data_IF_684762565705
#
_entry.id   IF_684762565705
#
_cell.length_a   1.000
_cell.length_b   1.000
_cell.length_c   1.000
_cell.angle_alpha   90.00
_cell.angle_beta   90.00
_cell.angle_gamma   90.00
#
_symmetry.space_group_name_H-M   'P 1'
#
loop_
_entity.id
_entity.type
_entity.pdbx_description
1 polymer ?
#
# COMPACT_ATOMS: atom_id res chain seq x y z
N UNK A 1 15.01 7.02 12.06
CA UNK A 1 14.83 7.50 10.78
C UNK A 1 13.19 8.72 11.58
N UNK A 2 13.30 9.87 11.34
CA UNK A 2 11.82 10.68 12.18
C UNK A 2 11.07 10.23 10.98
N UNK A 3 9.23 9.56 11.45
CA UNK A 3 8.11 10.10 10.67
C UNK A 3 7.54 11.16 10.85
N UNK A 4 7.51 11.64 10.19
CA UNK A 4 6.55 13.29 9.72
C UNK A 4 5.13 12.88 8.91
N UNK A 5 4.36 14.07 9.52
CA UNK A 5 3.13 13.94 9.02
C UNK A 5 3.29 15.52 7.94
N UNK A 6 3.56 15.20 5.93
CA UNK A 6 3.59 16.42 5.49
C UNK A 6 2.25 16.97 5.22
N UNK A 7 1.31 16.52 5.03
CA UNK A 7 0.08 16.69 5.05
C UNK A 7 -0.98 16.03 5.65
N UNK A 8 -2.06 16.69 6.51
CA UNK A 8 -3.31 16.53 7.14
C UNK A 8 -4.10 16.91 6.67
N UNK A 9 -5.13 16.46 5.88
CA UNK A 9 -6.87 16.71 5.78
C UNK A 9 -7.85 15.97 6.80
N UNK A 10 -8.44 16.61 7.78
CA UNK A 10 -9.46 15.40 8.00
C UNK A 10 -10.16 15.10 7.34
N UNK A 11 -10.32 13.64 7.49
CA UNK A 11 -11.47 12.47 6.81
C UNK A 11 -10.96 12.42 5.22
N UNK A 12 -10.20 13.33 4.91
CA UNK A 12 -9.79 12.89 3.43
C UNK A 12 -8.48 12.64 2.95
N UNK A 13 -7.39 13.01 3.06
CA UNK A 13 -6.08 12.96 3.15
C UNK A 13 -4.86 13.26 4.11
N UNK A 14 -4.07 11.97 4.29
CA UNK A 14 -2.65 12.01 5.27
C UNK A 14 -1.52 11.31 3.97
N UNK A 15 -0.47 12.55 4.22
CA UNK A 15 0.84 12.06 3.36
C UNK A 15 1.47 12.13 4.71
N UNK A 16 2.44 11.02 4.56
CA UNK A 16 3.56 11.43 6.04
C UNK A 16 4.75 10.58 5.02
N UNK A 17 5.79 11.16 5.94
CA UNK A 17 7.14 11.43 5.00
C UNK A 17 7.50 10.02 6.47
N UNK A 18 7.53 8.82 6.24
CA UNK A 18 8.62 7.47 6.86
C UNK A 18 10.10 7.47 6.49
N UNK A 19 10.65 8.52 5.81
CA UNK A 19 11.84 8.40 5.21
C UNK A 19 12.17 8.35 3.97
N UNK A 20 12.59 6.68 3.71
CA UNK A 20 12.68 6.38 2.23
C UNK A 20 11.66 6.23 1.42
N UNK A 21 10.44 6.58 2.24
CA UNK A 21 8.81 6.54 1.57
C UNK A 21 8.24 7.56 1.67
N UNK A 22 7.37 8.12 1.37
CA UNK A 22 6.23 9.10 1.19
C UNK A 22 5.15 8.38 0.55
N UNK A 23 4.11 8.00 1.65
CA UNK A 23 2.74 6.96 1.01
C UNK A 23 1.76 8.28 1.59
N UNK A 24 0.24 8.49 0.37
CA UNK A 24 -0.18 8.93 0.72
C UNK A 24 -1.52 8.25 0.64
N UNK A 25 -2.62 8.93 1.78
CA UNK A 25 -3.65 7.83 1.90
C UNK A 25 -4.51 8.57 1.45
N UNK A 26 -5.92 8.56 0.72
CA UNK A 26 -7.18 8.96 0.54
C UNK A 26 -8.26 8.18 0.48
N UNK A 27 -9.13 9.27 1.62
CA UNK A 27 -10.02 8.87 1.90
C UNK A 27 -11.49 9.38 1.38
N UNK A 28 -12.41 8.53 0.59
CA UNK A 28 -13.56 9.05 -0.29
C UNK A 28 -14.12 8.18 0.28
N UNK A 29 -16.02 8.47 0.95
CA UNK A 29 -16.75 7.21 1.10
C UNK A 29 -16.75 6.00 1.98
N UNK A 30 -15.71 6.15 3.04
CA UNK A 30 -15.37 4.91 3.74
C UNK A 30 -13.89 3.85 3.00
N UNK A 31 -13.94 4.24 1.76
CA UNK A 31 -12.70 4.06 1.05
C UNK A 31 -11.74 4.21 0.85
N UNK A 32 -10.31 3.62 1.43
CA UNK A 32 -8.63 4.02 1.65
C UNK A 32 -8.24 3.29 0.39
N UNK A 33 -7.58 4.79 -0.34
CA UNK A 33 -6.72 4.70 -1.49
C UNK A 33 -5.09 4.97 -0.98
N UNK A 34 -4.96 4.01 -1.19
CA UNK A 34 -2.86 3.95 -0.87
C UNK A 34 -2.47 4.40 -2.18
N UNK A 35 -1.36 5.49 -2.07
CA UNK A 35 -0.72 5.60 -3.58
C UNK A 35 0.91 5.25 -2.54
N UNK A 36 1.87 5.02 -3.33
CA UNK A 36 3.04 4.98 -3.51
C UNK A 36 3.62 5.10 -4.46
N UNK A 37 4.58 5.82 -5.02
CA UNK A 37 5.50 5.60 -6.32
C UNK A 37 6.36 5.00 -6.22
N UNK A 38 6.57 3.72 -6.68
CA UNK A 38 7.60 2.71 -7.31
C UNK A 38 8.55 3.07 -8.03
N UNK A 39 9.65 2.79 -7.87
CA UNK A 39 10.77 3.69 -9.26
C UNK A 39 11.14 2.22 -10.49
N UNK A 40 10.55 1.20 -9.65
CA UNK A 40 10.79 -0.02 -10.72
C UNK A 40 9.75 -1.42 -10.90
N UNK A 41 9.70 -2.56 -11.60
CA UNK A 41 8.94 -3.57 -11.37
C UNK A 41 9.26 -4.86 -10.18
N UNK A 42 11.08 -4.16 -9.75
CA UNK A 42 11.37 -5.25 -8.67
C UNK A 42 11.31 -4.47 -7.65
N UNK A 43 10.84 -3.50 -7.38
CA UNK A 43 10.15 -2.80 -6.38
C UNK A 43 8.74 -2.91 -6.33
N UNK A 44 8.14 -3.26 -7.22
CA UNK A 44 6.97 -3.21 -7.32
C UNK A 44 6.53 -5.06 -6.79
N UNK A 45 7.47 -5.88 -7.10
CA UNK A 45 7.12 -6.91 -6.89
C UNK A 45 7.39 -7.44 -5.53
N UNK A 46 8.41 -6.76 -4.69
CA UNK A 46 8.42 -6.94 -3.14
C UNK A 46 7.98 -5.62 -2.63
N UNK A 47 7.62 -4.72 -3.01
CA UNK A 47 6.76 -3.83 -1.83
C UNK A 47 5.57 -3.74 -1.60
N UNK A 48 4.82 -4.18 -3.00
CA UNK A 48 3.31 -4.36 -3.45
C UNK A 48 2.46 -5.08 -2.46
N UNK A 49 3.52 -6.54 -2.51
CA UNK A 49 2.21 -7.24 -1.58
C UNK A 49 2.30 -7.13 -0.31
N UNK A 50 3.06 -6.73 0.24
CA UNK A 50 3.09 -5.64 1.64
C UNK A 50 2.27 -4.84 2.13
N UNK A 51 2.43 -4.04 0.96
CA UNK A 51 0.51 -2.44 1.11
C UNK A 51 -0.54 -3.63 0.92
N UNK A 52 -0.62 -4.82 0.37
CA UNK A 52 -2.03 -5.00 0.15
C UNK A 52 -1.92 -5.99 1.36
N UNK A 53 -1.11 -6.50 1.97
CA UNK A 53 -1.43 -7.06 3.26
C UNK A 53 -1.70 -6.20 4.08
N UNK A 54 -0.98 -4.89 4.40
CA UNK A 54 -1.15 -4.09 5.49
C UNK A 54 -2.77 -3.42 5.66
N UNK A 55 -3.30 -2.75 4.39
CA UNK A 55 -4.09 -3.11 3.64
C UNK A 55 -5.49 -3.41 3.63
N UNK A 56 -5.19 -5.05 3.56
CA UNK A 56 -6.46 -6.11 4.19
C UNK A 56 -6.41 -6.17 5.96
N UNK A 57 -5.02 -6.64 6.56
CA UNK A 57 -5.03 -5.93 7.96
C UNK A 57 -6.22 -4.99 8.71
N UNK A 58 -5.97 -3.59 7.65
CA UNK A 58 -6.48 -2.40 8.31
C UNK A 58 -8.20 -2.51 8.01
N UNK A 59 -8.77 -3.21 7.19
CA UNK A 59 -9.94 -3.84 6.69
C UNK A 59 -10.40 -4.74 7.83
N UNK A 60 -9.65 -5.88 8.28
CA UNK A 60 -10.09 -6.81 9.43
C UNK A 60 -9.88 -6.08 10.94
N UNK A 61 -9.05 -5.42 11.03
CA UNK A 61 -9.12 -4.21 12.24
C UNK A 61 -10.10 -3.27 12.82
N UNK A 62 -10.48 -3.02 11.10
CA UNK A 62 -11.63 -2.00 11.16
C UNK A 62 -13.06 -2.54 11.79
N UNK A 63 -13.13 -3.51 11.56
CA UNK A 63 -14.21 -4.48 11.71
C UNK A 63 -14.55 -5.25 12.98
N UNK A 64 -12.80 -4.92 13.63
CA UNK A 64 -12.86 -5.76 14.87
C UNK A 64 -12.33 -7.08 15.03
N UNK A 65 -11.94 -7.52 13.96
CA UNK A 65 -11.43 -8.76 13.73
C UNK A 65 -10.07 -9.16 14.30
N UNK A 66 -9.04 -10.53 14.08
CA UNK A 66 -8.59 -11.20 14.52
C UNK A 66 -7.33 -10.86 12.89
N UNK A 67 -6.62 -9.74 13.43
CA UNK A 67 -5.28 -9.63 12.10
C UNK A 67 -4.55 -10.99 12.08
N UNK A 68 -4.52 -11.13 12.86
CA UNK A 68 -3.14 -12.54 12.99
C UNK A 68 -3.70 -13.48 11.82
N UNK A 69 -5.45 -13.90 11.62
CA UNK A 69 -5.44 -14.11 10.65
C UNK A 69 -5.22 -14.15 8.97
N UNK A 70 -4.65 -12.66 8.83
CA UNK A 70 -3.71 -12.66 7.79
C UNK A 70 -2.34 -12.41 7.63
N UNK A 71 -1.84 -13.62 7.00
CA UNK A 71 -0.86 -14.28 6.86
C UNK A 71 -0.01 -13.50 5.51
N UNK A 72 1.32 -12.95 6.02
CA UNK A 72 2.28 -12.10 4.90
C UNK A 72 2.91 -13.24 4.06
N UNK A 73 3.07 -14.53 4.44
CA UNK A 73 4.24 -15.59 4.30
C UNK A 73 3.24 -16.42 3.18
N UNK A 74 2.09 -16.76 3.74
CA UNK A 74 1.54 -17.51 2.67
C UNK A 74 0.13 -16.95 1.92
N UNK A 75 -0.23 -16.00 1.86
CA UNK A 75 -1.14 -15.04 1.40
C UNK A 75 -0.94 -14.37 -0.11
N UNK A 76 0.63 -13.50 0.83
CA UNK A 76 0.65 -12.29 -0.57
C UNK A 76 2.55 -12.35 -0.95
N UNK A 77 2.81 -12.62 0.15
CA UNK A 77 4.39 -12.64 -0.14
C UNK A 77 5.33 -14.18 -0.17
N UNK A 78 5.72 -14.37 -1.13
CA UNK A 78 5.70 -14.23 -2.60
C UNK A 78 4.97 -14.48 -3.81
N UNK A 79 3.99 -14.47 -3.19
CA UNK A 79 2.14 -14.98 -4.24
C UNK A 79 2.09 -14.30 -5.06
N UNK A 80 1.96 -12.73 -4.47
CA UNK A 80 1.27 -11.48 -5.50
C UNK A 80 2.77 -10.85 -6.20
N UNK A 81 3.61 -11.27 -6.00
CA UNK A 81 4.89 -10.80 -6.72
C UNK A 81 4.81 -10.41 -7.99
N UNK A 82 4.23 -11.76 -8.76
CA UNK A 82 4.39 -11.43 -10.30
C UNK A 82 3.27 -10.62 -10.84
N UNK A 83 1.91 -10.70 -9.79
CA UNK A 83 0.68 -9.57 -10.49
C UNK A 83 1.20 -8.33 -9.92
N UNK A 84 2.30 -8.00 -8.92
CA UNK A 84 2.34 -6.09 -8.79
C UNK A 84 3.60 -6.03 -9.88
N UNK A 85 4.72 -7.14 -10.57
CA UNK A 85 5.25 -6.80 -11.51
C UNK A 85 4.60 -6.75 -13.13
N UNK A 86 3.41 -7.35 -13.09
CA UNK A 86 2.26 -7.31 -14.33
C UNK A 86 1.83 -5.99 -14.69
N UNK A 87 1.44 -5.33 -12.80
CA UNK A 87 0.55 -4.52 -12.67
C UNK A 87 1.06 -3.20 -12.89
N UNK A 88 2.44 -3.02 -12.31
CA UNK A 88 3.80 -1.91 -12.54
C UNK A 88 3.68 -2.05 -14.40
N UNK A 89 4.06 -2.84 -14.94
CA UNK A 89 4.08 -2.68 -16.46
C UNK A 89 2.83 -1.88 -17.09
N UNK A 90 1.85 -2.43 -16.41
CA UNK A 90 0.51 -1.53 -17.13
C UNK A 90 0.54 -0.42 -17.01
N UNK A 91 0.84 -0.12 -15.73
CA UNK A 91 0.83 1.65 -15.46
C UNK A 91 1.88 2.68 -16.14
N UNK A 92 2.84 1.97 -16.14
CA UNK A 92 3.89 2.34 -17.23
C UNK A 92 3.74 2.67 -18.22
N UNK A 93 3.50 1.65 -18.98
CA UNK A 93 2.41 1.71 -19.99
C UNK A 93 1.71 3.18 -20.65
N UNK A 94 0.87 2.92 -19.82
CA UNK A 94 -0.62 4.41 -19.76
C UNK A 94 0.31 5.51 -19.88
N UNK A 95 1.06 5.85 -19.13
CA UNK A 95 1.85 7.18 -18.78
C UNK A 95 2.75 7.75 -19.80
N UNK A 96 2.91 6.61 -21.15
CA UNK A 96 3.81 7.00 -22.03
C UNK A 96 2.79 7.38 -23.54
#
# INVERSE_FOLDING_TARGET
>A
MPVAIKKCVPDEQLVVDAGMWVPEMRVEDGAIELLHAIEDAEGAASIGPGWEFYMDRLAVAYRGEDVVAVDLETDYYPVMSDYFTALYGRVARKAR
#
